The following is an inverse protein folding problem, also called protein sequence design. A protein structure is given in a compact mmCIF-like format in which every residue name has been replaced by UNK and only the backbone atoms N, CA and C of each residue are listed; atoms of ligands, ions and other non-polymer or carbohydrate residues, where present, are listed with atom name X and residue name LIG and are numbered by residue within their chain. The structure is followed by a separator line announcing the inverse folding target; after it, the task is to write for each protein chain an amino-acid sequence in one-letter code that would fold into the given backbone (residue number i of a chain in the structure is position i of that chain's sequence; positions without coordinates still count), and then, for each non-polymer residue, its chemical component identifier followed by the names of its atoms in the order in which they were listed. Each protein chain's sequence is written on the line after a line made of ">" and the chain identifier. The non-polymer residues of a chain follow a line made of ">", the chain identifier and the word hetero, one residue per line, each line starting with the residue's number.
data_IF_728074815741
#
_entry.id   IF_728074815741
#
_cell.length_a   1.000
_cell.length_b   1.000
_cell.length_c   1.000
_cell.angle_alpha   90.00
_cell.angle_beta   90.00
_cell.angle_gamma   90.00
#
_symmetry.space_group_name_H-M   'P 1'
#
loop_
_entity.id
_entity.type
_entity.pdbx_description
1 polymer ?
#
# COMPACT_ATOMS: atom_id res chain seq x y z
N UNK A 1 -24.15 13.00 10.54
CA UNK A 1 -23.93 11.59 11.19
C UNK A 1 -22.57 11.66 10.21
N UNK A 2 -21.49 10.93 10.94
CA UNK A 2 -19.95 11.20 10.76
C UNK A 2 -19.45 10.76 9.40
N UNK A 3 -18.86 11.72 9.19
CA UNK A 3 -17.68 11.88 7.79
C UNK A 3 -16.42 10.86 8.57
N UNK A 4 -16.31 10.67 9.66
CA UNK A 4 -15.00 10.08 9.58
C UNK A 4 -14.85 8.43 9.56
N UNK A 5 -16.11 8.00 9.43
CA UNK A 5 -16.09 6.48 8.91
C UNK A 5 -15.03 5.52 7.68
N UNK A 6 -15.20 6.79 7.12
CA UNK A 6 -14.19 6.46 5.81
C UNK A 6 -12.95 6.66 6.18
N UNK A 7 -12.35 7.61 6.50
CA UNK A 7 -11.04 8.10 6.72
C UNK A 7 -10.50 7.27 8.07
N UNK A 8 -11.46 6.28 8.79
CA UNK A 8 -10.67 5.24 9.51
C UNK A 8 -10.55 3.80 8.79
N UNK A 9 -11.29 3.61 7.97
CA UNK A 9 -11.18 2.67 6.92
C UNK A 9 -9.82 2.69 6.18
N UNK A 10 -9.69 4.14 5.47
CA UNK A 10 -8.80 4.58 4.12
C UNK A 10 -7.72 4.57 5.34
N UNK A 11 -7.40 4.72 6.63
CA UNK A 11 -6.55 5.09 7.20
C UNK A 11 -5.68 3.64 7.92
N UNK A 12 -6.52 2.11 7.87
CA UNK A 12 -6.55 1.07 8.51
C UNK A 12 -6.36 0.54 6.90
N UNK A 13 -6.35 0.79 5.76
CA UNK A 13 -6.05 -0.17 4.39
C UNK A 13 -4.79 0.76 3.78
N UNK A 14 -5.03 2.27 3.87
CA UNK A 14 -3.80 2.85 2.93
C UNK A 14 -2.47 2.65 3.91
N UNK A 15 -1.12 2.62 3.44
CA UNK A 15 -0.29 2.58 3.93
C UNK A 15 0.36 4.22 3.47
N UNK A 16 -0.13 4.80 3.86
CA UNK A 16 0.54 6.44 3.88
C UNK A 16 2.21 6.66 4.67
N UNK A 17 3.16 6.46 3.84
CA UNK A 17 4.50 7.18 4.05
C UNK A 17 5.47 6.47 3.45
N UNK A 18 6.64 6.39 4.04
CA UNK A 18 7.68 5.74 3.04
C UNK A 18 7.76 4.20 2.84
N UNK A 19 8.85 4.04 1.84
CA UNK A 19 9.01 2.90 1.60
C UNK A 19 8.86 1.32 2.79
N UNK A 20 9.53 1.92 3.66
CA UNK A 20 9.89 1.05 4.78
C UNK A 20 8.47 0.68 5.74
N UNK A 21 7.40 2.31 5.86
CA UNK A 21 6.28 1.40 6.07
C UNK A 21 5.25 0.89 5.79
N UNK A 22 5.10 0.86 4.48
CA UNK A 22 4.74 -0.04 2.91
C UNK A 22 5.31 -1.49 3.34
N UNK A 23 6.86 -1.60 3.26
CA UNK A 23 7.09 -2.97 3.42
C UNK A 23 6.71 -3.00 4.84
N UNK A 24 6.49 -3.02 5.92
CA UNK A 24 6.28 -3.58 7.15
C UNK A 24 4.96 -3.56 6.78
N UNK A 25 4.19 -3.48 6.42
CA UNK A 25 2.78 -3.62 6.41
C UNK A 25 1.96 -4.85 5.68
N UNK A 26 2.75 -4.68 4.65
CA UNK A 26 3.43 -5.87 3.55
C UNK A 26 3.79 -7.40 4.35
N UNK A 27 4.54 -7.07 5.26
CA UNK A 27 5.28 -8.08 6.22
C UNK A 27 3.82 -8.58 6.91
N UNK A 28 2.84 -7.58 8.10
CA UNK A 28 2.24 -8.07 8.66
C UNK A 28 0.89 -8.71 8.11
N UNK A 29 0.42 -8.54 6.86
CA UNK A 29 -0.07 -9.53 6.28
C UNK A 29 0.17 -10.69 6.20
N UNK A 30 1.74 -11.01 5.72
CA UNK A 30 2.42 -12.38 5.64
C UNK A 30 2.22 -12.62 6.57
N UNK A 31 2.95 -12.22 7.51
CA UNK A 31 2.60 -12.65 9.28
C UNK A 31 1.07 -12.78 9.49
N UNK A 32 0.40 -12.79 9.18
CA UNK A 32 -1.18 -12.90 9.60
C UNK A 32 -2.00 -14.29 8.39
N UNK A 33 -0.68 -14.49 7.63
CA UNK A 33 -0.83 -15.64 6.83
C UNK A 33 -1.12 -15.57 5.57
N UNK A 34 -1.08 -14.73 5.34
CA UNK A 34 -1.69 -13.94 3.47
C UNK A 34 -0.32 -14.67 2.86
N UNK A 35 -0.03 -15.48 1.90
CA UNK A 35 0.43 -16.01 0.57
C UNK A 35 0.87 -15.40 -0.26
N UNK A 36 -0.53 -14.39 -0.39
CA UNK A 36 -0.42 -13.48 -1.31
C UNK A 36 -0.95 -12.29 -0.67
N UNK A 37 0.17 -10.89 -1.15
CA UNK A 37 -0.45 -9.79 -0.98
C UNK A 37 -0.76 -8.47 -1.97
N UNK A 38 -2.01 -8.09 -2.92
CA UNK A 38 -2.26 -7.50 -3.69
C UNK A 38 -1.83 -5.71 -3.33
N UNK A 39 -0.88 -5.38 -4.34
CA UNK A 39 -0.39 -3.70 -3.86
C UNK A 39 -0.97 -2.88 -4.65
N UNK A 40 -2.09 -2.07 -4.29
CA UNK A 40 -2.29 -0.91 -5.33
C UNK A 40 -1.87 0.61 -4.83
N UNK A 41 -1.27 1.08 -6.22
CA UNK A 41 -0.87 2.20 -5.96
C UNK A 41 -2.40 3.24 -6.09
N UNK A 42 -2.27 4.56 -5.32
CA UNK A 42 -3.29 5.70 -5.45
C UNK A 42 -2.46 6.98 -5.96
N UNK A 43 -2.58 7.41 -6.91
CA UNK A 43 -2.17 8.36 -7.62
C UNK A 43 -3.14 9.63 -7.39
N UNK A 44 -2.98 10.80 -6.68
CA UNK A 44 -3.41 11.98 -6.16
C UNK A 44 -4.10 12.81 -7.17
N UNK A 45 -3.73 12.68 -8.19
CA UNK A 45 -4.75 13.04 -9.72
C UNK A 45 -5.25 12.09 -10.32
N UNK A 46 -5.45 11.17 -9.71
CA UNK A 46 -6.52 9.65 -10.29
C UNK A 46 -5.77 9.37 -11.71
N UNK A 47 -4.33 9.35 -12.31
CA UNK A 47 -3.69 9.02 -13.04
C UNK A 47 -4.24 7.54 -13.52
N UNK A 48 -4.58 7.75 -15.29
CA UNK A 48 -4.99 6.82 -15.87
C UNK A 48 -4.34 5.74 -16.23
N UNK A 49 -3.28 5.93 -15.92
CA UNK A 49 -1.89 4.86 -16.87
C UNK A 49 -1.25 3.79 -15.28
N UNK A 50 -0.90 2.85 -15.99
CA UNK A 50 -0.36 2.06 -14.96
C UNK A 50 1.04 2.35 -14.12
N UNK A 51 1.30 2.85 -12.64
CA UNK A 51 2.50 3.28 -12.39
C UNK A 51 3.46 2.70 -12.26
N UNK A 52 3.79 2.18 -13.37
CA UNK A 52 5.06 1.47 -13.54
C UNK A 52 6.33 2.39 -12.68
N UNK A 53 6.25 3.38 -12.32
CA UNK A 53 7.71 4.32 -11.85
C UNK A 53 7.77 3.68 -10.49
N UNK A 54 6.01 4.19 -9.60
CA UNK A 54 6.46 3.78 -8.42
C UNK A 54 6.51 2.41 -8.15
N UNK A 55 5.67 1.26 -8.55
CA UNK A 55 6.40 -0.22 -9.19
C UNK A 55 7.78 -0.45 -9.25
N UNK A 56 8.38 0.02 -9.51
CA UNK A 56 9.57 -0.09 -9.73
C UNK A 56 10.44 0.52 -8.33
N UNK A 57 9.63 1.65 -8.24
CA UNK A 57 10.71 2.52 -7.00
C UNK A 57 10.18 1.27 -5.33
N UNK A 58 8.87 0.89 -6.10
CA UNK A 58 8.71 -0.33 -4.47
C UNK A 58 8.96 -1.78 -4.53
N UNK A 59 9.59 -2.36 -5.86
CA UNK A 59 9.51 -3.22 -6.01
C UNK A 59 10.73 -4.21 -4.94
N UNK A 60 12.12 -3.55 -4.93
CA UNK A 60 13.26 -3.63 -4.23
C UNK A 60 12.98 -4.17 -2.36
N UNK A 61 11.58 -2.92 -2.27
CA UNK A 61 11.44 -3.04 -0.69
C UNK A 61 9.91 -4.61 -0.21
N UNK A 62 9.56 -4.68 -1.47
CA UNK A 62 8.54 -5.61 -1.60
C UNK A 62 9.38 -7.37 -1.84
N UNK A 63 9.63 -7.42 -2.73
CA UNK A 63 10.60 -8.84 -3.54
C UNK A 63 12.06 -8.70 -2.85
N UNK A 64 12.95 -8.08 -3.11
CA UNK A 64 14.17 -8.15 -2.51
C UNK A 64 14.70 -8.35 -0.91
N UNK A 65 13.96 -9.35 -0.61
CA UNK A 65 14.76 -10.39 0.36
C UNK A 65 15.32 -11.62 -0.04
#
# INVERSE_FOLDING_TARGET
>A
MAGGGSDRLVDSLVAWGDLDTIAARVAEYRQAGADHVAVQILQVDGGTGLPRAEWRELAPALVGR
#
